data_IF_240097347015
#
_entry.id   IF_240097347015
#
_cell.length_a   1.000
_cell.length_b   1.000
_cell.length_c   1.000
_cell.angle_alpha   90.00
_cell.angle_beta   90.00
_cell.angle_gamma   90.00
#
_symmetry.space_group_name_H-M   'P 1'
#
loop_
_entity.id
_entity.type
_entity.pdbx_description
1 polymer ?
#
# COMPACT_ATOMS: atom_id res chain seq x y z
N UNK A 1 -38.31 16.03 12.68
CA UNK A 1 -36.71 15.50 12.96
C UNK A 1 -35.99 16.42 12.47
N UNK A 2 -35.73 16.52 11.38
CA UNK A 2 -35.14 17.72 10.49
C UNK A 2 -34.50 18.79 11.49
N UNK A 3 -35.40 19.43 12.49
CA UNK A 3 -35.42 20.91 13.26
C UNK A 3 -34.39 20.21 14.31
N UNK A 4 -34.48 19.24 14.86
CA UNK A 4 -33.79 18.10 15.57
C UNK A 4 -32.11 18.37 15.63
N UNK A 5 -32.24 17.96 14.07
CA UNK A 5 -30.53 18.27 13.94
C UNK A 5 -29.75 20.17 14.38
N UNK A 6 -28.48 18.96 14.64
CA UNK A 6 -27.51 20.31 15.39
C UNK A 6 -27.19 21.17 14.25
N UNK A 7 -26.80 22.41 14.62
CA UNK A 7 -25.92 23.90 13.41
C UNK A 7 -24.72 22.48 13.09
N UNK A 8 -23.86 21.96 14.38
CA UNK A 8 -22.21 21.58 13.20
C UNK A 8 -21.92 20.46 13.75
N UNK A 9 -21.69 19.26 12.87
CA UNK A 9 -21.10 18.11 12.87
C UNK A 9 -19.60 18.63 13.68
N UNK A 10 -19.12 17.33 14.92
CA UNK A 10 -18.01 17.32 15.41
C UNK A 10 -17.77 15.97 15.83
N UNK A 11 -16.69 15.40 15.73
CA UNK A 11 -16.36 14.24 15.85
C UNK A 11 -17.15 13.50 17.45
N UNK A 12 -17.32 14.63 18.58
CA UNK A 12 -18.03 13.82 19.52
C UNK A 12 -19.72 13.83 19.27
N UNK A 13 -20.18 14.33 18.80
CA UNK A 13 -21.35 14.24 18.23
C UNK A 13 -21.68 12.84 17.40
N UNK A 14 -20.75 13.02 16.14
CA UNK A 14 -20.71 12.19 14.84
C UNK A 14 -21.71 11.12 15.17
N UNK A 15 -21.43 10.37 15.91
CA UNK A 15 -22.81 9.27 16.47
C UNK A 15 -23.90 9.39 16.71
N UNK A 16 -24.27 10.40 17.01
CA UNK A 16 -25.38 10.54 17.59
C UNK A 16 -25.96 11.24 16.22
N UNK A 17 -25.67 12.21 15.41
CA UNK A 17 -26.23 12.67 14.17
C UNK A 17 -26.24 11.59 12.85
N UNK A 18 -25.61 10.78 13.18
CA UNK A 18 -25.77 9.30 12.16
C UNK A 18 -26.91 9.10 12.41
N UNK A 19 -27.23 8.67 13.92
CA UNK A 19 -28.59 7.66 13.98
C UNK A 19 -29.72 8.37 13.87
N UNK A 20 -29.47 9.93 14.19
CA UNK A 20 -30.73 10.90 13.36
C UNK A 20 -30.74 11.17 12.45
N UNK A 21 -29.76 10.88 11.42
CA UNK A 21 -29.86 11.36 9.60
C UNK A 21 -30.74 9.68 9.07
N UNK A 22 -30.29 8.35 9.97
CA UNK A 22 -31.07 6.95 9.31
C UNK A 22 -32.48 6.98 10.32
N UNK A 23 -32.76 7.83 11.31
CA UNK A 23 -34.38 8.09 11.60
C UNK A 23 -34.79 8.94 10.85
N UNK A 24 -34.65 9.78 9.99
CA UNK A 24 -34.79 10.78 9.06
C UNK A 24 -35.36 10.27 7.80
N UNK A 25 -34.16 9.18 7.26
CA UNK A 25 -34.24 8.44 6.22
C UNK A 25 -35.28 7.49 6.22
N UNK A 26 -35.38 7.00 7.60
CA UNK A 26 -36.75 6.04 7.81
C UNK A 26 -38.00 6.58 7.60
N UNK A 27 -38.30 8.00 8.12
CA UNK A 27 -39.30 8.56 8.05
C UNK A 27 -40.01 9.11 6.66
N UNK A 28 -38.95 9.78 5.95
CA UNK A 28 -38.99 9.55 5.01
C UNK A 28 -39.47 8.67 3.62
N UNK A 29 -39.37 7.82 3.95
CA UNK A 29 -39.26 6.37 3.25
C UNK A 29 -41.24 6.01 3.42
N UNK A 30 -41.74 7.19 4.41
CA UNK A 30 -43.47 6.68 4.83
C UNK A 30 -43.98 7.59 3.47
N UNK A 31 -43.03 8.85 3.51
CA UNK A 31 -43.70 9.92 2.67
C UNK A 31 -44.15 9.79 1.35
N UNK A 32 -45.07 10.78 1.01
CA UNK A 32 -45.14 11.30 -0.65
C UNK A 32 -44.61 11.95 -1.20
N UNK A 33 -44.09 11.84 -2.74
CA UNK A 33 -43.44 13.01 -3.04
C UNK A 33 -43.77 14.62 -2.64
N UNK A 34 -45.29 14.80 -2.77
CA UNK A 34 -45.58 15.76 -2.45
C UNK A 34 -45.58 16.72 -1.13
N UNK A 35 -45.17 15.66 -0.19
CA UNK A 35 -45.22 15.64 1.54
C UNK A 35 -43.67 16.54 1.63
N UNK A 36 -42.76 15.44 1.19
CA UNK A 36 -41.53 15.77 0.73
C UNK A 36 -40.88 17.01 0.31
N UNK A 37 -41.56 17.20 -0.62
CA UNK A 37 -41.35 18.72 -1.57
C UNK A 37 -41.80 19.67 -0.41
N UNK A 38 -42.30 19.66 0.14
CA UNK A 38 -42.85 20.73 1.34
C UNK A 38 -42.26 20.82 2.39
N UNK A 39 -41.17 19.82 2.76
CA UNK A 39 -40.12 19.94 3.89
C UNK A 39 -39.08 20.97 3.23
N UNK A 40 -38.43 21.87 4.39
CA UNK A 40 -37.19 22.60 4.29
C UNK A 40 -35.93 21.74 4.66
N UNK A 41 -35.23 21.20 3.35
CA UNK A 41 -34.24 19.93 3.63
C UNK A 41 -32.87 20.71 3.55
N UNK A 42 -32.72 22.29 3.53
CA UNK A 42 -31.76 22.97 3.98
C UNK A 42 -30.92 22.75 4.98
N UNK A 43 -31.15 22.33 6.11
CA UNK A 43 -30.10 21.68 7.24
C UNK A 43 -29.95 20.47 6.82
N UNK A 44 -30.70 19.80 6.41
CA UNK A 44 -30.71 18.00 6.14
C UNK A 44 -29.91 17.82 5.38
N UNK A 45 -29.62 18.59 4.44
CA UNK A 45 -28.41 18.80 3.52
C UNK A 45 -26.94 19.17 3.98
N UNK A 46 -26.92 20.09 4.90
CA UNK A 46 -25.87 20.86 4.81
C UNK A 46 -25.14 19.94 6.47
N UNK A 47 -26.01 19.16 6.54
CA UNK A 47 -26.07 18.16 7.70
C UNK A 47 -24.83 17.17 7.22
N UNK A 48 -25.69 16.65 5.94
CA UNK A 48 -25.06 15.18 5.61
C UNK A 48 -24.01 15.33 4.88
N UNK A 49 -23.38 16.55 4.43
CA UNK A 49 -22.58 17.37 3.51
C UNK A 49 -21.48 17.23 4.56
N UNK A 50 -21.80 17.98 6.02
CA UNK A 50 -20.84 17.84 6.73
C UNK A 50 -20.46 16.37 7.68
N UNK A 51 -21.31 15.83 7.82
CA UNK A 51 -21.24 14.60 8.29
C UNK A 51 -20.31 14.02 6.94
N UNK A 52 -20.26 13.68 6.15
CA UNK A 52 -19.66 13.27 4.51
C UNK A 52 -18.24 13.71 5.04
N UNK A 53 -18.31 15.08 5.20
CA UNK A 53 -16.78 15.81 5.00
C UNK A 53 -16.07 15.21 6.55
N UNK A 54 -16.52 14.87 7.32
CA UNK A 54 -15.89 14.83 8.54
C UNK A 54 -15.75 13.15 8.76
N UNK A 55 -16.84 12.11 7.79
CA UNK A 55 -16.22 11.11 7.42
C UNK A 55 -14.87 10.94 6.86
N UNK A 56 -15.41 11.44 5.80
CA UNK A 56 -13.70 11.60 4.86
C UNK A 56 -12.41 12.52 5.63
N UNK A 57 -12.47 12.42 6.77
CA UNK A 57 -11.74 13.27 7.56
C UNK A 57 -11.16 12.25 8.32
N UNK A 58 -12.14 11.51 8.93
CA UNK A 58 -11.99 10.72 10.33
C UNK A 58 -11.18 9.01 9.28
N UNK A 59 -11.64 8.92 8.24
CA UNK A 59 -11.28 8.02 7.43
C UNK A 59 -9.82 8.24 6.83
N UNK A 60 -9.48 9.38 7.13
CA UNK A 60 -7.81 9.70 6.33
C UNK A 60 -6.78 9.31 7.30
N UNK A 61 -6.19 7.99 6.39
CA UNK A 61 -5.49 7.02 6.73
C UNK A 61 -3.88 8.19 6.51
N UNK A 62 -3.61 8.26 8.10
CA UNK A 62 -2.47 9.13 8.60
C UNK A 62 -1.15 8.52 9.01
N UNK A 63 -0.52 8.19 9.19
CA UNK A 63 1.02 7.25 9.84
C UNK A 63 2.11 8.22 8.97
N UNK A 64 3.33 8.37 10.22
CA UNK A 64 4.95 8.44 9.29
C UNK A 64 4.87 7.13 8.65
N UNK A 65 5.92 7.97 7.46
CA UNK A 65 6.76 6.76 6.26
C UNK A 65 6.82 5.48 6.69
N UNK A 66 7.58 5.51 8.15
CA UNK A 66 7.71 4.30 8.82
C UNK A 66 6.60 3.51 9.26
N UNK A 67 5.29 4.20 9.15
CA UNK A 67 4.13 2.90 9.28
C UNK A 67 3.38 3.42 10.68
N UNK A 68 4.21 4.03 11.67
CA UNK A 68 3.57 4.36 13.04
C UNK A 68 3.36 5.72 13.31
N UNK A 69 2.24 4.98 14.20
CA UNK A 69 1.75 6.76 14.36
C UNK A 69 2.69 7.04 15.70
N UNK A 70 3.57 7.07 16.33
CA UNK A 70 5.00 7.82 16.71
C UNK A 70 6.21 7.52 15.94
N UNK A 71 6.69 8.24 15.45
CA UNK A 71 8.01 8.37 14.82
C UNK A 71 9.18 8.95 15.97
N UNK A 72 10.19 8.14 15.88
CA UNK A 72 11.56 8.12 16.69
C UNK A 72 12.70 8.25 15.82
N UNK A 73 12.09 8.69 14.33
CA UNK A 73 13.87 8.90 13.34
C UNK A 73 14.62 8.11 13.25
N UNK A 74 14.27 6.71 13.68
CA UNK A 74 14.66 5.95 13.21
C UNK A 74 14.29 5.36 11.33
N UNK A 75 15.31 5.21 10.82
CA UNK A 75 15.24 5.03 9.26
C UNK A 75 15.24 6.34 8.49
N UNK A 76 16.45 6.96 9.02
CA UNK A 76 16.76 8.35 7.96
C UNK A 76 15.50 8.98 7.36
N UNK A 77 13.92 8.76 7.46
CA UNK A 77 13.11 10.09 7.51
C UNK A 77 13.36 11.12 8.03
N UNK A 78 13.47 12.31 7.18
CA UNK A 78 12.91 13.61 8.36
C UNK A 78 11.75 14.59 8.18
N UNK A 79 10.56 13.37 8.09
CA UNK A 79 9.13 13.91 8.25
C UNK A 79 9.35 14.29 9.67
N UNK A 80 8.81 15.60 10.01
CA UNK A 80 8.14 15.42 11.09
C UNK A 80 6.83 15.52 11.37
N UNK A 81 5.93 15.00 10.47
CA UNK A 81 4.84 15.46 10.65
C UNK A 81 4.14 14.12 9.82
N UNK A 82 3.20 13.90 10.46
CA UNK A 82 2.59 12.02 9.73
C UNK A 82 2.11 12.74 8.07
N UNK A 83 1.87 11.71 7.07
CA UNK A 83 1.64 11.74 5.89
C UNK A 83 -0.09 11.23 5.73
N UNK A 84 -0.66 12.13 4.98
CA UNK A 84 -2.22 11.29 4.23
C UNK A 84 -1.32 10.27 3.24
N UNK A 85 -2.31 8.87 3.61
CA UNK A 85 -2.55 8.31 2.12
C UNK A 85 -3.93 8.47 1.74
N UNK A 86 -4.18 8.17 0.49
CA UNK A 86 -4.96 7.95 -0.56
C UNK A 86 -5.56 6.60 -0.43
N UNK A 87 -6.76 6.37 0.10
CA UNK A 87 -6.87 5.05 -0.36
C UNK A 87 -6.63 4.22 -1.44
N UNK A 88 -6.64 3.02 -2.28
CA UNK A 88 -6.01 2.38 -3.00
C UNK A 88 -7.40 1.16 -2.91
N UNK A 89 -7.88 1.06 -4.05
CA UNK A 89 -9.05 0.03 -4.26
C UNK A 89 -9.26 -1.40 -5.23
N UNK A 90 -7.85 -1.09 -5.85
CA UNK A 90 -7.82 -1.77 -7.31
C UNK A 90 -7.13 -3.24 -6.82
N UNK A 91 -7.85 -3.96 -6.94
CA UNK A 91 -7.04 -5.54 -6.39
C UNK A 91 -5.78 -6.33 -7.41
N UNK A 92 -6.09 -5.47 -8.68
CA UNK A 92 -4.81 -6.30 -9.90
C UNK A 92 -3.72 -5.34 -10.38
N UNK A 93 -4.37 -4.18 -9.92
CA UNK A 93 -2.76 -3.03 -10.05
C UNK A 93 -2.66 -2.19 -8.84
N UNK A 94 -1.49 -1.72 -8.90
CA UNK A 94 -1.17 -1.11 -7.75
C UNK A 94 -0.75 0.60 -8.32
N UNK A 95 -0.48 1.38 -7.26
CA UNK A 95 -0.50 2.54 -7.90
C UNK A 95 0.59 2.92 -8.43
N UNK A 96 1.26 3.65 -9.97
CA UNK A 96 2.90 4.18 -9.97
C UNK A 96 2.59 5.29 -10.62
N UNK A 97 1.81 6.17 -9.81
CA UNK A 97 1.83 7.66 -10.57
C UNK A 97 2.63 8.08 -8.92
N UNK A 98 3.41 8.94 -8.63
CA UNK A 98 3.86 9.76 -7.56
C UNK A 98 2.43 9.98 -6.75
N UNK A 99 2.71 9.84 -5.54
CA UNK A 99 1.40 9.86 -3.97
C UNK A 99 1.97 8.64 -3.21
N UNK A 100 1.57 9.21 -1.74
CA UNK A 100 1.18 8.13 -0.64
C UNK A 100 -0.23 7.53 -0.93
N UNK A 101 -0.26 6.19 -1.44
CA UNK A 101 -1.58 5.20 -0.92
C UNK A 101 -1.28 4.40 0.13
N UNK A 102 -2.20 3.72 0.51
CA UNK A 102 -2.82 2.81 1.03
C UNK A 102 -3.84 1.32 1.03
N UNK A 103 -3.44 0.70 0.70
CA UNK A 103 -4.10 -0.73 0.61
C UNK A 103 -5.55 -1.09 1.01
N UNK A 104 -6.51 -0.89 0.45
CA UNK A 104 -8.32 -1.20 1.25
C UNK A 104 -8.26 -2.70 1.25
N UNK A 105 -7.59 -3.37 0.77
CA UNK A 105 -7.47 -5.02 -0.27
C UNK A 105 -6.13 -5.88 -0.58
N UNK A 106 -6.13 -6.75 -0.27
CA UNK A 106 -5.70 -7.72 -1.21
C UNK A 106 -5.07 -7.29 -2.53
N UNK A 107 -4.24 -7.66 -2.95
CA UNK A 107 -3.55 -7.67 -4.37
C UNK A 107 -3.45 -8.63 -4.66
N UNK A 108 -3.73 -8.59 -6.09
CA UNK A 108 -3.12 -9.94 -7.06
C UNK A 108 -2.66 -9.49 -8.64
N UNK A 109 -1.58 -9.57 -8.24
CA UNK A 109 -0.94 -9.23 -9.46
C UNK A 109 -1.07 -10.21 -10.81
N UNK A 110 -0.98 -9.60 -11.96
CA UNK A 110 -0.46 -10.34 -13.20
C UNK A 110 1.00 -10.14 -14.13
N UNK A 111 1.03 -8.78 -13.29
CA UNK A 111 2.32 -8.54 -14.14
C UNK A 111 3.12 -7.73 -12.84
N UNK A 112 4.61 -7.56 -13.09
CA UNK A 112 5.14 -6.80 -11.87
C UNK A 112 4.49 -5.12 -11.95
N UNK A 113 4.38 -4.88 -10.96
CA UNK A 113 4.52 -3.21 -10.59
C UNK A 113 5.62 -2.79 -10.37
N UNK A 114 5.00 -1.75 -11.20
CA UNK A 114 6.47 -0.62 -11.45
C UNK A 114 6.19 0.61 -11.22
N UNK A 115 6.38 1.37 -10.24
CA UNK A 115 6.06 2.76 -9.37
C UNK A 115 7.44 3.62 -10.28
N UNK A 116 6.85 4.55 -10.06
CA UNK A 116 7.92 5.45 -10.98
C UNK A 116 8.17 6.44 -9.06
N UNK A 117 9.12 7.69 -9.74
CA UNK A 117 9.77 8.49 -8.27
C UNK A 117 8.45 8.74 -7.34
N UNK A 118 9.08 8.72 -6.06
CA UNK A 118 7.61 9.06 -5.40
C UNK A 118 6.69 8.91 -5.25
N UNK A 119 6.33 7.46 -5.55
CA UNK A 119 5.51 6.33 -5.13
C UNK A 119 6.06 5.75 -3.66
N UNK A 120 4.55 5.94 -2.75
CA UNK A 120 4.62 5.33 -1.09
C UNK A 120 3.64 4.59 -1.08
N UNK A 121 3.89 3.85 -0.94
CA UNK A 121 2.62 2.41 -0.40
C UNK A 121 2.62 1.55 0.76
N UNK A 122 1.66 2.30 1.63
CA UNK A 122 1.65 1.06 2.78
C UNK A 122 0.56 0.27 2.37
N UNK A 123 1.00 -0.51 3.00
CA UNK A 123 -0.20 -2.54 2.61
C UNK A 123 -0.86 -2.49 3.79
N UNK A 124 -0.79 -1.53 5.20
CA UNK A 124 -2.28 -1.46 5.44
C UNK A 124 -2.36 -2.99 6.13
N UNK A 125 -1.76 -4.05 6.17
CA UNK A 125 -2.09 -5.50 6.31
C UNK A 125 -2.37 -6.09 5.14
N UNK A 126 -2.51 -5.80 3.98
CA UNK A 126 -3.16 -6.53 2.81
C UNK A 126 -2.09 -6.95 2.11
N UNK A 127 -1.84 -7.93 1.46
CA UNK A 127 -1.06 -8.77 0.95
C UNK A 127 -1.18 -8.29 -0.78
N UNK A 128 0.07 -8.38 -1.23
CA UNK A 128 0.80 -8.32 -2.67
C UNK A 128 0.61 -9.83 -3.27
N UNK A 129 0.11 -10.01 -3.94
CA UNK A 129 0.41 -11.64 -4.31
C UNK A 129 0.36 -11.55 -5.82
N UNK A 130 1.60 -12.27 -6.64
CA UNK A 130 1.97 -12.33 -8.09
C UNK A 130 1.39 -13.89 -8.48
N UNK A 131 0.70 -13.71 -9.03
CA UNK A 131 0.07 -15.06 -10.21
C UNK A 131 0.87 -15.57 -11.23
N UNK A 132 2.30 -15.12 -11.59
CA UNK A 132 2.73 -14.86 -12.88
C UNK A 132 4.60 -14.86 -12.34
N UNK A 133 5.36 -15.92 -13.48
CA UNK A 133 6.46 -16.29 -12.85
C UNK A 133 7.23 -14.22 -13.81
N UNK A 134 7.10 -13.47 -13.10
CA UNK A 134 8.16 -12.30 -13.17
C UNK A 134 8.08 -11.94 -11.88
N UNK A 135 9.17 -10.61 -11.27
CA UNK A 135 9.49 -10.21 -10.13
C UNK A 135 7.80 -9.18 -9.73
N UNK A 136 7.66 -9.38 -7.80
CA UNK A 136 6.98 -8.56 -7.69
C UNK A 136 6.69 -6.92 -7.76
N UNK A 137 7.95 -6.11 -7.03
CA UNK A 137 8.17 -5.02 -6.86
C UNK A 137 9.30 -4.86 -8.40
N UNK A 138 9.39 -3.70 -9.05
CA UNK A 138 10.19 -3.51 -10.47
C UNK A 138 10.11 -1.81 -10.51
N UNK A 139 10.94 -1.12 -9.34
CA UNK A 139 10.56 0.00 -9.48
C UNK A 139 11.48 0.71 -11.14
N UNK A 140 10.91 1.54 -11.38
CA UNK A 140 11.33 2.33 -13.10
C UNK A 140 12.39 2.53 -12.81
N UNK A 141 13.52 2.80 -13.59
CA UNK A 141 15.20 3.09 -13.52
C UNK A 141 15.01 4.60 -12.79
N UNK A 142 16.23 4.92 -12.08
CA UNK A 142 16.50 6.42 -11.15
C UNK A 142 15.19 6.51 -10.54
N UNK A 143 13.81 5.79 -10.11
CA UNK A 143 12.89 6.04 -9.08
C UNK A 143 13.26 6.01 -7.63
N UNK A 144 13.09 6.59 -6.60
CA UNK A 144 12.63 6.36 -5.35
C UNK A 144 11.16 5.81 -4.99
N UNK A 145 11.04 4.34 -5.01
CA UNK A 145 9.61 3.88 -3.86
C UNK A 145 9.87 3.66 -2.54
N UNK A 146 8.99 3.90 -1.91
CA UNK A 146 8.68 3.29 -0.59
C UNK A 146 7.65 2.80 -0.34
N UNK A 147 7.82 1.90 0.57
CA UNK A 147 7.45 0.29 0.88
C UNK A 147 6.80 0.39 2.52
N UNK A 148 5.81 0.98 2.90
CA UNK A 148 5.32 0.99 4.69
C UNK A 148 4.27 -0.25 5.16
N UNK A 149 4.09 -0.37 6.42
CA UNK A 149 2.54 -0.99 6.53
C UNK A 149 2.99 -1.03 7.91
N UNK A 150 1.77 -0.11 8.19
CA UNK A 150 1.01 0.42 9.78
C UNK A 150 0.71 -1.15 10.64
N UNK A 151 -0.29 -1.63 9.95
CA UNK A 151 -0.69 -3.21 11.30
C UNK A 151 0.71 -4.12 10.96
N UNK A 152 1.64 -4.05 10.15
CA UNK A 152 2.69 -4.94 10.44
C UNK A 152 2.09 -6.75 9.85
N UNK A 153 1.61 -6.65 9.08
CA UNK A 153 1.01 -7.84 8.78
C UNK A 153 0.93 -8.19 7.30
N UNK A 154 0.82 -7.19 6.46
CA UNK A 154 1.02 -7.09 4.84
C UNK A 154 2.02 -7.57 4.58
N UNK A 155 1.91 -8.87 3.30
CA UNK A 155 3.20 -9.78 2.53
C UNK A 155 3.25 -9.00 1.16
N UNK A 156 4.60 -9.27 0.77
CA UNK A 156 4.56 -9.35 -0.89
C UNK A 156 5.40 -10.68 -1.06
N UNK A 157 4.51 -11.44 -2.11
CA UNK A 157 4.30 -13.27 -2.51
C UNK A 157 3.99 -13.60 -3.38
N UNK A 158 4.42 -14.57 -4.13
CA UNK A 158 4.05 -15.26 -5.21
C UNK A 158 2.77 -16.74 -4.83
N UNK A 159 2.04 -16.74 -5.66
CA UNK A 159 0.96 -17.77 -5.58
C UNK A 159 2.16 -18.73 -5.33
N UNK A 160 1.57 -20.24 -5.16
CA UNK A 160 2.17 -20.94 -5.37
C UNK A 160 2.42 -21.82 -6.63
N UNK A 161 3.94 -21.63 -6.86
CA UNK A 161 4.33 -22.48 -8.35
C UNK A 161 4.50 -21.36 -9.16
N UNK A 162 4.76 -20.22 -8.96
CA UNK A 162 5.56 -18.97 -9.64
C UNK A 162 6.49 -18.61 -9.35
N UNK A 163 6.91 -18.02 -9.77
CA UNK A 163 8.85 -17.71 -9.64
C UNK A 163 9.18 -16.07 -10.07
N UNK A 164 10.04 -15.31 -8.96
CA UNK A 164 10.68 -14.29 -9.02
C UNK A 164 11.05 -13.85 -7.93
N UNK A 165 11.63 -12.50 -7.62
CA UNK A 165 12.07 -12.01 -7.11
C UNK A 165 10.86 -11.19 -6.13
N UNK A 166 10.61 -11.15 -4.89
CA UNK A 166 9.41 -10.08 -4.10
C UNK A 166 9.97 -8.95 -4.40
N UNK A 167 11.30 -8.70 -4.66
CA UNK A 167 11.94 -6.94 -5.51
C UNK A 167 12.93 -7.35 -6.03
N UNK A 168 12.79 -6.25 -7.53
CA UNK A 168 14.08 -6.01 -8.50
C UNK A 168 14.38 -4.89 -8.60
N UNK A 169 15.24 -4.82 -7.85
CA UNK A 169 16.08 -2.71 -7.20
C UNK A 169 17.09 -2.85 -8.65
N UNK A 170 16.99 -2.10 -9.74
CA UNK A 170 17.58 -2.21 -10.78
C UNK A 170 17.56 -0.75 -11.55
N UNK A 171 18.68 -0.59 -12.54
CA UNK A 171 18.77 0.65 -13.13
C UNK A 171 19.22 2.40 -12.66
N UNK A 172 19.66 2.13 -11.26
CA UNK A 172 19.82 3.30 -10.18
C UNK A 172 18.58 3.60 -9.53
N UNK A 173 17.90 2.76 -9.35
CA UNK A 173 16.35 2.71 -8.51
C UNK A 173 16.63 2.54 -6.97
N UNK A 174 15.89 3.10 -6.32
CA UNK A 174 16.02 3.20 -4.61
C UNK A 174 14.98 2.43 -4.27
N UNK A 175 14.66 1.49 -3.20
CA UNK A 175 13.46 0.92 -2.92
C UNK A 175 13.72 0.56 -1.36
N UNK A 176 12.98 1.73 -0.58
CA UNK A 176 13.03 1.66 0.97
C UNK A 176 11.67 1.50 1.09
N UNK A 177 12.52 -0.01 2.25
CA UNK A 177 11.37 -0.72 3.20
C UNK A 177 11.35 -0.23 4.51
N UNK A 178 10.06 -0.32 4.70
CA UNK A 178 9.63 0.57 6.50
C UNK A 178 8.72 -0.64 7.29
N UNK A 179 8.37 -1.32 6.58
CA UNK A 179 7.02 -2.38 7.14
C UNK A 179 6.96 -3.47 5.98
N UNK A 180 6.39 -4.22 6.50
CA UNK A 180 5.46 -6.12 5.86
C UNK A 180 6.66 -6.96 5.77
N UNK A 181 6.11 -7.84 5.12
CA UNK A 181 6.71 -9.05 5.37
C UNK A 181 7.28 -9.30 3.29
N UNK A 182 8.75 -9.85 3.05
CA UNK A 182 8.30 -10.18 1.70
C UNK A 182 8.82 -11.54 1.97
N UNK A 183 8.27 -12.43 1.75
CA UNK A 183 7.85 -13.65 2.47
C UNK A 183 7.27 -14.81 0.93
N UNK A 184 7.73 -16.08 1.09
CA UNK A 184 7.33 -17.00 0.44
C UNK A 184 7.85 -17.17 -1.34
N UNK A 185 8.66 -16.29 -1.79
CA UNK A 185 8.99 -15.80 -3.23
C UNK A 185 10.22 -17.13 -3.54
N UNK A 186 10.26 -17.58 -4.53
CA UNK A 186 10.84 -18.55 -5.46
C UNK A 186 11.71 -17.83 -6.27
N UNK A 187 13.34 -17.65 -6.70
CA UNK A 187 13.60 -17.15 -7.79
C UNK A 187 14.86 -17.86 -7.88
N UNK A 188 15.79 -17.93 -8.99
CA UNK A 188 16.79 -18.38 -9.31
C UNK A 188 17.99 -17.74 -8.76
N UNK A 189 18.04 -16.22 -8.49
CA UNK A 189 18.49 -15.56 -7.43
C UNK A 189 17.82 -14.50 -7.03
N UNK A 190 18.18 -13.73 -5.75
CA UNK A 190 17.68 -13.18 -5.16
C UNK A 190 16.37 -13.06 -4.53
N UNK A 191 15.86 -14.35 -4.18
CA UNK A 191 14.29 -14.39 -4.92
C UNK A 191 13.26 -13.49 -3.47
N UNK A 192 13.91 -13.10 -2.34
CA UNK A 192 13.25 -11.79 -1.42
C UNK A 192 13.27 -10.26 -2.23
N UNK A 193 14.32 -10.35 -2.07
CA UNK A 193 14.88 -9.16 -2.74
C UNK A 193 16.11 -9.04 -4.05
N UNK A 194 16.32 -8.59 -5.18
CA UNK A 194 17.27 -8.76 -5.85
C UNK A 194 17.62 -7.59 -6.70
N UNK A 195 19.22 -7.16 -6.47
CA UNK A 195 19.63 -5.71 -6.98
C UNK A 195 19.96 -6.20 -8.00
N UNK A 196 20.49 -5.00 -9.40
CA UNK A 196 21.04 -5.22 -10.40
C UNK A 196 21.60 -3.75 -10.70
N UNK A 197 22.50 -3.64 -11.86
CA UNK A 197 22.81 -2.36 -11.88
C UNK A 197 22.57 -1.29 -10.93
N UNK A 198 22.82 -1.06 -10.42
CA UNK A 198 23.09 0.45 -9.37
C UNK A 198 21.82 0.00 -8.44
N UNK A 199 21.38 -0.67 -8.26
CA UNK A 199 20.03 -0.21 -7.27
C UNK A 199 20.70 -0.41 -5.99
N UNK A 200 19.51 0.40 -5.43
CA UNK A 200 19.70 0.13 -4.08
C UNK A 200 18.32 -0.24 -3.47
N UNK A 201 18.78 -0.78 -1.92
CA UNK A 201 17.79 -1.27 -1.26
C UNK A 201 17.99 -1.04 0.41
N UNK A 202 17.21 -0.19 0.98
CA UNK A 202 16.92 0.25 2.53
C UNK A 202 16.18 0.33 2.62
N UNK A 203 16.42 -1.55 3.99
CA UNK A 203 15.80 -1.63 4.99
C UNK A 203 15.86 -1.14 6.10
N UNK A 204 14.90 -0.48 6.60
CA UNK A 204 14.96 0.36 7.72
C UNK A 204 13.74 -0.34 8.61
N UNK A 205 12.99 -1.11 8.79
CA UNK A 205 11.56 -2.15 8.83
C UNK A 205 11.07 -3.39 8.60
N UNK A 206 10.38 -4.10 8.87
CA UNK A 206 10.19 -5.47 8.02
C UNK A 206 10.74 -6.39 8.20
N UNK A 207 9.98 -7.49 7.61
CA UNK A 207 10.99 -8.93 7.72
C UNK A 207 11.09 -9.25 5.98
N UNK A 208 12.06 -9.80 5.62
CA UNK A 208 12.54 -10.67 4.56
C UNK A 208 13.30 -11.89 4.67
N UNK A 209 12.00 -12.69 4.84
CA UNK A 209 11.92 -14.42 5.16
C UNK A 209 11.44 -15.48 4.68
N UNK A 210 11.49 -16.41 4.51
CA UNK A 210 10.98 -17.75 3.68
C UNK A 210 10.87 -18.15 2.27
N UNK A 211 12.02 -17.00 2.09
CA UNK A 211 12.34 -16.53 0.32
C UNK A 211 13.49 -17.85 -0.22
N UNK A 212 13.12 -18.42 -1.29
CA UNK A 212 14.40 -19.67 -1.91
C UNK A 212 14.64 -19.45 -3.23
N UNK A 213 16.43 -19.17 -2.92
CA UNK A 213 16.95 -19.10 -4.26
C UNK A 213 17.00 -20.65 -4.82
N UNK A 214 16.53 -21.30 -6.16
CA UNK A 214 17.10 -22.49 -6.65
C UNK A 214 17.26 -22.00 -7.95
N UNK A 215 18.14 -22.90 -7.95
CA UNK A 215 18.81 -23.43 -9.11
C UNK A 215 17.76 -24.20 -10.06
N UNK A 216 16.92 -23.90 -11.04
CA UNK A 216 16.28 -24.20 -12.07
C UNK A 216 16.96 -25.29 -13.02
N UNK A 217 17.54 -26.29 -12.63
CA UNK A 217 18.24 -27.27 -13.59
C UNK A 217 16.74 -27.44 -14.53
N UNK A 218 16.65 -27.14 -15.54
CA UNK A 218 15.37 -26.72 -17.16
C UNK A 218 16.05 -28.74 -17.50
N UNK A 219 15.48 -29.79 -17.18
CA UNK A 219 15.66 -30.56 -17.92
C UNK A 219 14.51 -30.25 -19.15
N UNK A 220 14.17 -29.13 -19.74
CA UNK A 220 13.94 -29.09 -21.28
C UNK A 220 14.04 -27.87 -21.42
N UNK A 221 14.76 -28.11 -22.92
CA UNK A 221 15.37 -27.38 -23.57
C UNK A 221 15.59 -26.05 -23.36
N UNK A 222 16.92 -25.51 -23.20
CA UNK A 222 17.59 -24.34 -23.85
C UNK A 222 16.83 -23.81 -25.02
N UNK A 223 16.02 -23.73 -25.42
CA UNK A 223 15.95 -22.91 -27.38
C UNK A 223 16.53 -21.99 -27.80
N UNK A 224 16.80 -21.19 -27.00
CA UNK A 224 17.92 -19.80 -26.93
C UNK A 224 19.01 -19.82 -26.63
N UNK A 225 19.62 -20.21 -27.89
CA UNK A 225 20.90 -20.27 -27.43
C UNK A 225 21.41 -18.57 -27.75
N UNK A 226 21.75 -17.74 -26.92
CA UNK A 226 23.02 -16.50 -26.60
C UNK A 226 23.05 -16.25 -25.57
N UNK A 227 24.26 -16.36 -24.94
CA UNK A 227 24.81 -15.66 -23.95
C UNK A 227 24.54 -16.63 -22.36
N UNK A 228 24.95 -17.72 -21.93
CA UNK A 228 25.17 -17.39 -20.45
C UNK A 228 26.32 -16.89 -20.25
N UNK A 229 26.35 -15.73 -19.40
CA UNK A 229 27.53 -14.67 -18.84
C UNK A 229 27.69 -15.55 -17.77
N UNK A 230 28.59 -15.95 -17.67
CA UNK A 230 28.99 -16.30 -15.80
C UNK A 230 29.62 -14.98 -15.36
N UNK A 231 29.26 -14.68 -14.14
CA UNK A 231 30.13 -13.94 -13.06
C UNK A 231 30.27 -12.45 -13.35
N UNK A 232 28.74 -11.94 -12.36
CA UNK A 232 29.75 -10.50 -11.86
C UNK A 232 29.35 -10.69 -10.22
N UNK A 233 30.24 -10.35 -9.26
CA UNK A 233 29.89 -10.45 -7.95
C UNK A 233 29.07 -9.31 -7.43
N UNK A 234 28.19 -10.09 -6.68
CA UNK A 234 27.07 -9.03 -5.88
C UNK A 234 27.26 -8.67 -4.80
N UNK A 235 27.60 -7.29 -5.11
CA UNK A 235 28.00 -6.48 -3.89
C UNK A 235 26.63 -6.49 -2.42
N UNK A 236 26.28 -7.02 -1.79
CA UNK A 236 25.49 -6.87 -0.74
C UNK A 236 25.98 -5.77 -0.03
N UNK A 237 25.72 -4.39 -0.02
CA UNK A 237 25.58 -3.50 1.31
C UNK A 237 24.64 -4.01 2.20
N UNK A 238 24.89 -4.41 3.29
CA UNK A 238 23.84 -4.72 4.41
C UNK A 238 24.12 -3.60 5.57
N UNK A 239 23.07 -2.75 5.47
CA UNK A 239 23.07 -1.63 6.33
C UNK A 239 23.02 -2.47 8.16
N UNK A 240 24.05 -2.37 8.72
CA UNK A 240 23.89 -2.75 10.16
C UNK A 240 23.10 -2.39 10.46
N UNK A 241 22.17 -2.98 11.56
CA UNK A 241 21.44 -2.75 12.67
C UNK A 241 22.61 -2.09 13.53
N UNK A 242 22.52 -1.33 14.04
CA UNK A 242 23.56 -0.49 15.72
C UNK A 242 22.11 -0.45 16.76
N UNK A 243 21.36 -2.19 17.52
CA UNK A 243 21.32 -1.81 18.62
C UNK A 243 21.44 -0.74 19.79
N UNK A 244 21.16 0.39 19.76
CA UNK A 244 21.77 1.07 21.10
C UNK A 244 20.10 1.71 21.76
#
# INVERSE_FOLDING_TARGET
LIDALPETVTVENAESVSAQLEAIDEAMESLTEEQIAELDMTRLHAISEAMNVLMMVAEQHTHFLCGKDTCNGVGGHTETNKVIFTAWNNESKLPEIKGNYYLMKDATLSESWTPVNGVVLCLNGHNITMKYDTNVIVPKAGSTVTLCDCEDKGQITHSNGYKGSGAFVAGGSTFNMYGGSITGNTARTGAGVRMYNNGTFNMYGGNITGNEAKNFTSNSECRYRRRCVHGEKQHFQYVRWNNK
#
